data_IF_887338576307
#
_entry.id   IF_887338576307
#
_cell.length_a   1.000
_cell.length_b   1.000
_cell.length_c   1.000
_cell.angle_alpha   90.00
_cell.angle_beta   90.00
_cell.angle_gamma   90.00
#
_symmetry.space_group_name_H-M   'P 1'
#
loop_
_entity.id
_entity.type
_entity.pdbx_description
1 polymer ?
#
# COMPACT_ATOMS: atom_id res chain seq x y z
N UNK A 1 21.26 14.96 14.44
CA UNK A 1 22.13 13.86 14.95
C UNK A 1 22.72 13.52 15.77
N UNK A 2 23.59 14.58 16.32
CA UNK A 2 24.34 14.65 17.19
C UNK A 2 23.88 13.81 18.26
N UNK A 3 23.32 14.07 19.12
CA UNK A 3 22.51 13.56 20.47
C UNK A 3 22.40 11.83 20.34
N UNK A 4 21.75 11.47 19.10
CA UNK A 4 21.29 10.19 18.20
C UNK A 4 22.64 9.21 18.37
N UNK A 5 24.06 10.08 17.83
CA UNK A 5 24.80 9.19 17.79
C UNK A 5 26.14 9.51 18.84
N UNK A 6 25.76 10.00 19.62
CA UNK A 6 26.44 9.97 21.06
C UNK A 6 26.24 9.35 21.91
N UNK A 7 24.41 8.76 21.92
CA UNK A 7 24.43 7.68 23.06
C UNK A 7 24.66 6.26 22.47
N UNK A 8 24.95 6.27 21.29
CA UNK A 8 24.99 4.90 20.63
C UNK A 8 26.91 4.57 20.86
N UNK A 9 27.24 5.82 20.32
CA UNK A 9 29.07 5.51 20.59
C UNK A 9 29.63 5.92 21.64
N UNK A 10 29.35 6.55 23.00
CA UNK A 10 29.63 6.70 23.90
C UNK A 10 29.17 5.98 24.91
N UNK A 11 27.95 5.54 24.96
CA UNK A 11 26.68 4.81 25.83
C UNK A 11 26.84 3.74 25.54
N UNK A 12 26.93 2.97 24.39
CA UNK A 12 26.59 1.69 23.85
C UNK A 12 24.86 1.34 23.56
N UNK A 13 24.36 2.48 23.66
CA UNK A 13 22.93 2.80 23.47
C UNK A 13 22.33 1.82 21.87
N UNK A 14 21.75 0.83 22.33
CA UNK A 14 21.17 -0.06 21.43
C UNK A 14 19.75 0.61 20.78
N UNK A 15 20.04 1.23 19.47
CA UNK A 15 18.65 2.12 19.01
C UNK A 15 17.75 0.73 18.39
N UNK A 16 16.33 0.88 18.51
CA UNK A 16 15.34 0.00 17.97
C UNK A 16 14.60 1.18 17.15
N UNK A 17 13.95 0.08 16.41
CA UNK A 17 13.26 0.90 15.18
C UNK A 17 12.22 1.90 15.16
N UNK A 18 11.79 1.59 16.97
CA UNK A 18 10.97 2.77 17.44
C UNK A 18 11.59 4.29 17.21
N UNK A 19 13.38 4.32 17.73
CA UNK A 19 14.11 5.30 17.75
C UNK A 19 14.48 5.63 16.91
N UNK A 20 14.60 4.89 15.99
CA UNK A 20 14.72 5.54 14.30
C UNK A 20 14.16 5.74 13.54
N UNK A 21 12.71 5.37 13.92
CA UNK A 21 11.37 5.75 13.28
C UNK A 21 11.21 7.31 14.24
N UNK A 22 11.51 7.74 15.06
CA UNK A 22 11.35 9.25 15.73
C UNK A 22 12.19 9.88 15.08
N UNK A 23 13.66 9.75 14.72
CA UNK A 23 14.47 10.63 14.08
C UNK A 23 14.12 10.47 12.82
N UNK A 24 13.79 9.45 11.85
CA UNK A 24 13.64 9.85 11.18
C UNK A 24 12.38 10.59 10.42
N UNK A 25 10.91 10.52 11.44
CA UNK A 25 10.11 11.97 11.39
C UNK A 25 10.77 13.05 11.89
N UNK A 26 11.42 13.36 12.66
CA UNK A 26 12.13 14.33 12.96
C UNK A 26 12.67 15.01 11.80
N UNK A 27 13.75 14.07 10.88
CA UNK A 27 14.63 15.06 10.04
C UNK A 27 14.00 14.82 9.52
N UNK A 28 12.66 14.35 8.53
CA UNK A 28 11.86 14.55 7.24
C UNK A 28 11.04 16.17 7.81
N UNK A 29 10.78 16.12 9.14
CA UNK A 29 10.17 17.26 9.35
C UNK A 29 10.74 18.46 9.26
N UNK A 30 12.02 18.58 9.20
CA UNK A 30 13.16 19.09 9.13
C UNK A 30 13.54 19.93 7.52
N UNK A 31 12.58 18.85 6.67
CA UNK A 31 13.01 18.86 5.11
C UNK A 31 14.63 17.84 4.92
N UNK A 32 15.33 17.29 5.95
CA UNK A 32 16.35 16.29 5.90
C UNK A 32 16.44 15.27 5.45
N UNK A 33 15.77 14.93 4.00
CA UNK A 33 14.87 13.67 3.47
C UNK A 33 16.45 12.91 2.76
N UNK A 34 17.11 13.57 2.25
CA UNK A 34 18.46 12.86 2.21
C UNK A 34 19.31 12.23 3.57
N UNK A 35 19.24 12.87 4.71
CA UNK A 35 20.05 12.52 5.99
C UNK A 35 18.57 11.38 6.71
N UNK A 36 17.68 10.98 6.15
CA UNK A 36 16.71 10.20 6.83
C UNK A 36 16.72 9.18 5.81
N UNK A 37 16.68 8.72 4.67
CA UNK A 37 17.12 7.96 3.72
C UNK A 37 18.78 7.42 3.84
N UNK A 38 19.37 7.82 4.27
CA UNK A 38 20.40 7.47 4.69
C UNK A 38 20.50 6.93 6.09
N UNK A 39 19.72 7.08 7.13
CA UNK A 39 19.39 6.63 8.61
C UNK A 39 19.58 5.56 8.24
N UNK A 40 17.90 5.29 6.95
CA UNK A 40 17.21 3.99 6.79
C UNK A 40 17.81 3.14 6.04
N UNK A 41 19.25 3.71 5.42
CA UNK A 41 19.97 2.39 4.86
C UNK A 41 20.94 1.84 5.97
N UNK A 42 21.47 2.57 6.90
CA UNK A 42 21.79 2.02 7.92
C UNK A 42 21.30 0.59 8.63
N UNK A 43 19.92 0.57 8.62
CA UNK A 43 19.79 -0.61 8.71
C UNK A 43 18.75 -1.59 7.65
N UNK A 44 18.75 -2.73 7.77
CA UNK A 44 17.95 -3.03 7.36
C UNK A 44 16.67 -3.73 7.40
N UNK A 45 16.19 -3.37 8.57
CA UNK A 45 14.95 -3.89 9.69
C UNK A 45 14.36 -2.44 9.27
N UNK A 46 13.06 -2.58 8.89
CA UNK A 46 11.78 -1.73 8.45
C UNK A 46 10.72 -1.75 8.57
N UNK A 47 9.81 -1.39 8.81
CA UNK A 47 8.24 -2.16 9.57
C UNK A 47 7.00 -0.79 8.92
N UNK A 48 5.60 -1.44 8.51
CA UNK A 48 4.71 -0.70 7.95
C UNK A 48 4.90 0.75 8.64
N UNK A 49 5.38 0.77 9.96
CA UNK A 49 5.20 1.95 10.35
C UNK A 49 6.12 3.06 10.27
N UNK A 50 7.11 2.37 9.89
CA UNK A 50 8.49 2.86 8.83
C UNK A 50 8.22 3.63 7.25
N UNK A 51 7.72 3.14 6.95
CA UNK A 51 6.92 3.45 5.78
C UNK A 51 6.42 4.49 5.77
N UNK A 52 4.96 4.42 6.43
CA UNK A 52 4.02 4.94 7.09
C UNK A 52 4.70 6.70 6.81
N UNK A 53 5.47 6.53 8.11
CA UNK A 53 6.17 7.96 8.57
C UNK A 53 6.65 8.76 7.02
N UNK A 54 7.12 7.77 6.28
CA UNK A 54 7.66 8.45 5.03
C UNK A 54 7.33 8.90 3.98
N UNK A 55 5.87 8.30 4.00
CA UNK A 55 4.50 8.26 3.16
C UNK A 55 3.69 9.82 3.59
N UNK A 56 3.76 9.96 4.56
CA UNK A 56 3.40 11.24 5.67
C UNK A 56 3.91 12.26 5.30
N UNK A 57 5.21 12.33 5.46
CA UNK A 57 6.14 13.31 5.51
C UNK A 57 6.08 13.87 4.23
N UNK A 58 6.58 12.77 3.28
CA UNK A 58 6.63 13.19 1.84
C UNK A 58 5.70 13.81 0.84
N UNK A 59 4.31 13.68 1.48
CA UNK A 59 2.95 14.03 1.09
C UNK A 59 2.63 15.58 1.91
N UNK A 60 2.86 15.46 3.28
CA UNK A 60 3.38 16.74 3.21
C UNK A 60 3.62 18.03 3.13
N UNK A 61 4.99 17.39 2.91
CA UNK A 61 5.84 18.26 1.48
C UNK A 61 5.67 18.40 0.14
N UNK A 62 4.67 17.65 -0.60
CA UNK A 62 4.59 17.79 -1.44
C UNK A 62 5.21 17.17 -2.54
N UNK A 63 5.85 16.16 -2.39
CA UNK A 63 6.73 15.09 -2.47
C UNK A 63 5.87 13.94 -2.94
N UNK A 64 4.95 13.98 -3.95
CA UNK A 64 4.23 12.65 -4.12
C UNK A 64 4.59 11.47 -4.87
N UNK A 65 5.77 12.02 -5.81
CA UNK A 65 6.74 10.91 -6.67
C UNK A 65 7.35 10.20 -5.78
N UNK A 66 8.01 10.15 -4.89
CA UNK A 66 9.03 10.57 -3.50
C UNK A 66 8.57 9.00 -2.61
N UNK A 67 6.66 9.54 -2.75
CA UNK A 67 6.16 8.42 -1.66
C UNK A 67 5.73 8.00 -2.20
N UNK A 68 5.47 7.40 -3.65
CA UNK A 68 5.16 6.46 -4.39
C UNK A 68 6.40 5.80 -4.89
N UNK A 69 7.72 6.13 -4.92
CA UNK A 69 8.79 5.28 -5.25
C UNK A 69 8.69 4.70 -3.67
N UNK A 70 8.78 5.33 -3.03
CA UNK A 70 9.16 4.74 -1.42
C UNK A 70 8.12 3.74 -1.68
N UNK A 71 7.18 3.85 -1.94
CA UNK A 71 5.97 2.68 -1.63
C UNK A 71 6.66 1.17 -2.99
N UNK A 72 7.04 1.58 -3.85
CA UNK A 72 7.33 1.09 -5.17
C UNK A 72 8.68 -0.10 -4.26
N UNK A 73 8.97 0.19 -3.87
CA UNK A 73 10.54 -0.56 -2.84
C UNK A 73 9.67 -1.29 -1.58
N UNK A 74 8.52 -1.32 -1.29
CA UNK A 74 8.24 -2.02 -0.07
C UNK A 74 8.42 -3.39 -0.78
N UNK A 75 8.25 -4.09 -1.77
CA UNK A 75 8.56 -5.51 -2.24
C UNK A 75 9.97 -5.82 -1.78
N UNK A 76 11.14 -5.15 -1.53
CA UNK A 76 12.64 -5.42 -0.96
C UNK A 76 12.35 -5.55 0.25
N UNK A 77 11.33 -5.26 1.50
CA UNK A 77 11.24 -5.74 2.59
C UNK A 77 9.96 -6.50 3.02
N UNK A 78 9.18 -7.10 1.73
CA UNK A 78 8.30 -8.02 2.21
C UNK A 78 7.02 -7.39 2.45
N UNK A 79 6.80 -5.79 2.70
CA UNK A 79 5.88 -5.30 3.19
C UNK A 79 4.71 -4.47 2.19
N UNK A 80 4.74 -5.10 0.70
CA UNK A 80 4.25 -4.30 0.48
C UNK A 80 2.61 -5.56 0.17
N UNK A 81 1.51 -5.05 1.05
CA UNK A 81 0.34 -5.55 1.34
C UNK A 81 -0.64 -4.36 0.97
N UNK A 82 -2.40 -4.82 1.59
CA UNK A 82 -3.01 -4.12 2.03
C UNK A 82 -2.55 -3.39 3.07
N UNK A 83 -1.79 -3.44 4.47
CA UNK A 83 -1.50 -2.42 5.01
C UNK A 83 -0.90 -0.67 4.65
N UNK A 84 0.11 -1.79 3.65
CA UNK A 84 0.91 -0.58 3.26
C UNK A 84 0.32 0.32 2.25
N UNK A 85 -0.62 -0.53 1.59
CA UNK A 85 -1.61 0.55 0.08
C UNK A 85 -1.95 1.46 0.61
N UNK A 86 -3.12 1.46 1.74
CA UNK A 86 -3.57 1.99 2.99
C UNK A 86 -2.73 3.23 2.96
N UNK A 87 -2.31 3.00 4.15
CA UNK A 87 -1.13 4.21 4.67
C UNK A 87 -0.08 5.12 3.64
N UNK A 88 0.05 4.52 2.28
CA UNK A 88 -0.05 5.69 1.19
C UNK A 88 -0.79 6.52 1.22
N UNK A 89 -2.30 5.50 0.56
CA UNK A 89 -3.48 6.23 0.37
C UNK A 89 -4.35 7.27 1.45
N UNK A 90 -3.84 6.88 2.80
CA UNK A 90 -4.05 7.75 3.88
C UNK A 90 -3.67 8.88 4.15
N UNK A 91 -2.50 8.69 3.72
CA UNK A 91 -1.36 10.15 4.11
C UNK A 91 -1.07 11.21 3.14
N UNK A 92 -1.73 10.32 1.71
CA UNK A 92 -2.08 11.41 0.57
C UNK A 92 -3.28 12.18 1.13
N UNK A 93 -4.48 11.69 1.13
CA UNK A 93 -5.65 12.04 1.27
C UNK A 93 -5.50 13.30 2.46
N UNK A 94 -4.56 12.61 3.75
CA UNK A 94 -4.67 13.42 5.21
C UNK A 94 -3.86 14.90 4.38
N UNK A 95 -3.01 14.72 3.91
CA UNK A 95 -2.24 15.92 3.23
C UNK A 95 -2.99 16.48 2.09
N UNK A 96 -3.83 16.30 2.10
CA UNK A 96 -4.83 16.52 0.56
C UNK A 96 -4.74 16.84 -0.77
N UNK A 97 -3.67 15.81 -1.10
CA UNK A 97 -3.26 15.04 -2.52
C UNK A 97 -4.20 14.21 -2.95
N UNK A 98 -5.71 14.63 -2.79
CA UNK A 98 -7.14 13.32 -3.51
C UNK A 98 -7.17 12.85 -4.72
N UNK A 99 -6.33 13.96 -5.44
CA UNK A 99 -6.33 13.85 -7.12
C UNK A 99 -5.47 12.49 -7.19
N UNK A 100 -3.95 12.83 -6.59
CA UNK A 100 -2.77 11.48 -7.01
C UNK A 100 -3.26 10.52 -5.89
N UNK A 101 -3.80 10.60 -4.92
CA UNK A 101 -4.26 9.34 -4.59
C UNK A 101 -5.07 8.58 -5.27
N UNK A 102 -6.12 9.12 -5.71
CA UNK A 102 -7.18 8.34 -6.97
C UNK A 102 -6.75 8.33 -8.02
N UNK A 103 -5.82 8.62 -8.49
CA UNK A 103 -4.78 8.34 -9.56
C UNK A 103 -4.16 7.16 -9.46
N UNK A 104 -3.16 7.43 -8.13
CA UNK A 104 -2.31 5.98 -7.67
C UNK A 104 -3.25 4.32 -7.75
N UNK A 105 -4.27 4.72 -7.35
CA UNK A 105 -5.47 3.38 -7.01
C UNK A 105 -5.62 3.34 -8.37
N UNK A 106 -6.52 3.99 -9.30
CA UNK A 106 -6.85 3.80 -10.72
C UNK A 106 -5.57 3.17 -11.04
N UNK A 107 -4.73 3.26 -11.14
CA UNK A 107 -3.31 2.54 -11.94
C UNK A 107 -3.03 1.30 -11.55
N UNK A 108 -3.03 1.60 -9.70
CA UNK A 108 -2.98 -0.07 -9.73
C UNK A 108 -4.03 -0.99 -10.12
N UNK A 109 -5.77 -0.63 -9.64
CA UNK A 109 -6.54 -1.26 -10.40
C UNK A 109 -6.38 -1.86 -11.84
N UNK A 110 -6.10 -0.90 -12.98
CA UNK A 110 -5.98 -1.40 -13.83
C UNK A 110 -4.83 -2.38 -14.50
N UNK A 111 -3.55 -2.07 -13.52
CA UNK A 111 -2.87 -3.04 -13.55
C UNK A 111 -3.13 -4.77 -13.06
N UNK A 112 -3.89 -4.52 -12.10
CA UNK A 112 -5.13 -5.99 -11.78
C UNK A 112 -5.72 -6.55 -12.91
N UNK A 113 -6.69 -5.43 -13.41
CA UNK A 113 -7.55 -5.82 -14.62
C UNK A 113 -6.77 -6.11 -16.06
N UNK A 114 -5.58 -5.29 -16.43
CA UNK A 114 -4.74 -5.97 -17.24
C UNK A 114 -4.34 -7.41 -16.69
N UNK A 115 -3.34 -7.87 -15.59
CA UNK A 115 -3.18 -9.24 -15.43
C UNK A 115 -4.51 -9.93 -15.62
N UNK A 116 -5.60 -9.55 -14.64
CA UNK A 116 -6.55 -10.44 -15.14
C UNK A 116 -7.18 -11.36 -16.58
N UNK A 117 -7.06 -10.42 -17.50
CA UNK A 117 -7.32 -10.16 -18.98
C UNK A 117 -6.76 -11.34 -19.79
N UNK A 118 -5.07 -10.88 -19.15
CA UNK A 118 -3.43 -12.15 -19.51
C UNK A 118 -3.55 -13.39 -19.08
N UNK A 119 -4.06 -13.31 -18.02
CA UNK A 119 -4.22 -15.18 -17.50
C UNK A 119 -5.70 -15.99 -17.88
N UNK A 120 -6.79 -15.07 -18.33
CA UNK A 120 -8.02 -15.75 -18.96
C UNK A 120 -7.81 -15.77 -20.40
N UNK A 121 -6.78 -14.84 -21.32
CA UNK A 121 -6.51 -15.30 -22.45
C UNK A 121 -5.55 -16.60 -22.66
N UNK A 122 -4.50 -16.29 -21.38
CA UNK A 122 -3.52 -17.64 -21.53
C UNK A 122 -4.29 -19.43 -21.26
N UNK A 123 -5.62 -19.19 -20.69
CA UNK A 123 -6.27 -20.32 -20.43
C UNK A 123 -5.60 -20.72 -19.32
N UNK A 124 -5.24 -19.77 -18.49
CA UNK A 124 -4.90 -20.03 -17.24
C UNK A 124 -5.47 -19.75 -15.82
N UNK A 125 -5.96 -21.63 -15.44
CA UNK A 125 -7.52 -21.62 -14.58
C UNK A 125 -6.58 -20.77 -13.16
N UNK A 126 -7.42 -19.43 -12.94
CA UNK A 126 -7.37 -18.94 -11.92
C UNK A 126 -7.45 -19.63 -10.61
N UNK A 127 -6.63 -19.67 -9.70
CA UNK A 127 -7.42 -20.15 -8.12
C UNK A 127 -8.00 -19.14 -7.67
N UNK A 128 -8.34 -19.66 -6.47
CA UNK A 128 -9.42 -18.56 -5.36
C UNK A 128 -8.32 -17.53 -5.18
N UNK A 129 -7.33 -17.71 -4.76
CA UNK A 129 -6.32 -16.27 -4.19
C UNK A 129 -6.26 -15.42 -5.35
N UNK A 130 -6.12 -15.87 -6.69
CA UNK A 130 -5.92 -14.79 -7.49
C UNK A 130 -7.45 -14.11 -7.87
N UNK A 131 -8.73 -14.49 -7.99
CA UNK A 131 -9.41 -14.31 -8.05
C UNK A 131 -9.68 -13.25 -6.94
N UNK A 132 -9.84 -13.52 -5.35
CA UNK A 132 -9.40 -12.84 -4.68
C UNK A 132 -9.22 -11.74 -4.38
N UNK A 133 -7.44 -11.98 -5.06
CA UNK A 133 -6.89 -10.53 -5.01
C UNK A 133 -7.45 -9.32 -6.22
N UNK A 134 -8.04 -10.11 -7.32
CA UNK A 134 -8.35 -9.66 -8.31
C UNK A 134 -9.65 -8.81 -7.70
N UNK A 135 -10.68 -9.56 -7.20
CA UNK A 135 -11.85 -8.79 -6.60
C UNK A 135 -11.61 -8.32 -4.93
N UNK A 136 -10.52 -8.02 -4.51
CA UNK A 136 -10.14 -7.31 -3.64
C UNK A 136 -9.58 -5.66 -4.11
N UNK A 137 -9.10 -5.96 -5.17
CA UNK A 137 -8.36 -4.73 -6.49
C UNK A 137 -9.18 -3.95 -6.87
N UNK A 138 -10.69 -4.75 -7.28
CA UNK A 138 -11.34 -4.17 -8.35
C UNK A 138 -12.27 -3.35 -7.31
N UNK A 139 -12.99 -4.36 -6.30
CA UNK A 139 -14.27 -4.04 -6.04
C UNK A 139 -14.55 -2.72 -5.55
N UNK A 140 -13.40 -2.25 -5.11
CA UNK A 140 -13.27 -0.35 -4.28
C UNK A 140 -13.60 0.41 -5.23
N UNK A 141 -13.39 0.65 -6.72
CA UNK A 141 -13.11 1.38 -7.80
C UNK A 141 -13.97 1.26 -8.83
N UNK A 142 -14.89 0.01 -9.36
CA UNK A 142 -15.60 0.77 -10.51
C UNK A 142 -17.08 -0.05 -10.54
N UNK A 143 -17.41 0.02 -9.63
CA UNK A 143 -18.58 0.00 -8.99
C UNK A 143 -19.29 -1.80 -9.10
N UNK A 144 -20.55 -1.48 -8.91
CA UNK A 144 -20.97 -3.15 -8.58
C UNK A 144 -20.65 -4.42 -9.90
N UNK A 145 -21.29 -3.25 -10.72
CA UNK A 145 -21.11 -4.23 -12.22
C UNK A 145 -20.42 -4.91 -12.80
N UNK A 146 -19.15 -4.46 -12.91
CA UNK A 146 -17.44 -5.14 -13.39
C UNK A 146 -17.51 -6.68 -12.27
N UNK A 147 -17.94 -6.66 -10.40
CA UNK A 147 -17.70 -7.17 -9.60
C UNK A 147 -18.64 -8.09 -9.72
N UNK A 148 -20.11 -7.98 -10.16
CA UNK A 148 -21.25 -8.99 -10.21
C UNK A 148 -20.88 -10.06 -11.36
N UNK A 149 -20.22 -9.05 -12.66
CA UNK A 149 -19.13 -10.24 -13.61
C UNK A 149 -18.69 -11.06 -13.09
N UNK A 150 -17.66 -10.94 -12.59
CA UNK A 150 -16.53 -11.51 -11.99
C UNK A 150 -17.08 -12.67 -10.86
N UNK A 151 -18.12 -11.91 -10.05
CA UNK A 151 -18.91 -13.55 -8.92
C UNK A 151 -19.32 -14.35 -9.80
N UNK A 152 -19.93 -14.03 -10.76
CA UNK A 152 -20.92 -14.65 -11.67
C UNK A 152 -20.13 -15.99 -12.42
N UNK A 153 -18.88 -15.25 -12.89
CA UNK A 153 -17.96 -16.16 -13.35
C UNK A 153 -17.39 -16.77 -12.75
N UNK A 154 -16.62 -16.89 -11.18
CA UNK A 154 -16.42 -17.51 -10.41
C UNK A 154 -17.16 -18.47 -10.48
N UNK A 155 -18.34 -18.50 -9.91
CA UNK A 155 -19.48 -19.48 -9.73
C UNK A 155 -19.45 -20.18 -11.15
N UNK A 156 -19.63 -19.99 -12.63
CA UNK A 156 -19.44 -20.49 -13.51
C UNK A 156 -18.38 -21.73 -13.78
N UNK A 157 -17.31 -21.18 -13.25
CA UNK A 157 -15.80 -22.21 -13.30
C UNK A 157 -15.87 -22.97 -12.46
N UNK A 158 -16.91 -23.18 -11.14
CA UNK A 158 -17.14 -23.79 -10.13
C UNK A 158 -16.07 -23.53 -9.06
N UNK A 159 -15.61 -22.30 -8.87
CA UNK A 159 -14.94 -21.72 -7.49
C UNK A 159 -15.64 -21.13 -6.60
N UNK A 160 -15.89 -21.99 -5.55
CA UNK A 160 -17.06 -21.47 -4.36
C UNK A 160 -16.35 -19.72 -3.93
N UNK A 161 -17.11 -19.04 -3.46
CA UNK A 161 -16.90 -17.71 -3.01
C UNK A 161 -16.89 -18.25 -1.15
N UNK A 162 -15.87 -17.35 -1.14
CA UNK A 162 -15.61 -17.39 0.38
C UNK A 162 -16.18 -16.50 0.98
N UNK A 163 -16.14 -16.57 2.64
CA UNK A 163 -17.46 -15.80 3.20
C UNK A 163 -16.27 -14.00 2.99
N UNK A 164 -15.28 -13.54 2.64
CA UNK A 164 -14.49 -12.95 2.43
C UNK A 164 -15.52 -12.08 0.82
N UNK A 165 -14.92 -12.88 0.25
CA UNK A 165 -15.78 -12.38 -1.22
C UNK A 165 -17.30 -11.71 -1.06
N UNK A 166 -18.38 -12.44 -0.15
CA UNK A 166 -19.91 -12.13 0.70
C UNK A 166 -19.23 -10.74 1.03
N UNK A 167 -18.44 -10.88 1.60
CA UNK A 167 -18.87 -9.50 2.50
C UNK A 167 -18.69 -8.49 2.04
N UNK A 168 -17.45 -8.74 0.97
CA UNK A 168 -17.33 -7.38 0.05
C UNK A 168 -18.05 -7.04 -1.20
N UNK A 169 -18.94 -8.19 -1.55
CA UNK A 169 -20.38 -8.05 -2.37
C UNK A 169 -21.24 -7.37 -1.36
N UNK A 170 -21.55 -7.91 -0.32
CA UNK A 170 -22.61 -7.37 0.26
C UNK A 170 -22.45 -6.07 0.90
N UNK A 171 -21.46 -5.49 1.28
CA UNK A 171 -21.13 -4.33 1.46
C UNK A 171 -21.15 -3.48 0.74
N UNK A 172 -20.83 -3.53 -0.78
CA UNK A 172 -20.79 -2.69 -1.86
C UNK A 172 -22.03 -2.31 -2.41
N UNK A 173 -22.85 -3.45 -2.32
CA UNK A 173 -24.20 -3.49 -2.98
C UNK A 173 -24.86 -2.71 -2.50
N UNK A 174 -24.54 -2.25 -0.36
CA UNK A 174 -25.58 -1.72 0.02
C UNK A 174 -24.89 -0.51 -0.24
N UNK A 175 -23.67 0.35 -0.28
CA UNK A 175 -23.16 1.24 -0.64
C UNK A 175 -23.59 1.83 -2.13
N UNK A 176 -24.00 1.17 -3.13
CA UNK A 176 -24.57 1.62 -4.35
C UNK A 176 -26.47 1.37 -4.18
N UNK A 177 -26.72 1.54 -3.06
CA UNK A 177 -28.45 1.16 -3.58
C UNK A 177 -28.66 -0.27 -4.37
N UNK A 178 -28.35 -1.29 -4.31
CA UNK A 178 -28.79 -2.12 -5.37
C UNK A 178 -29.08 -3.15 -4.51
#
# INVERSE_FOLDING_TARGET
MEFFNWVESEHGFKHTTETYNHMVDILCKFFEFDLARQLLDERPERDHATFRIMFKRYASAHLVHEAIDCYNKLGEFNLNDETSFVNLVDALCEYKRVIEAKEFKSKKLLKGVKLYNEMKKKGIKLNLVAYNTIIHEIGVFEGVDVFVNLGREMVKLGCELNVETYNIITKLLCENGI
#
